data_IF_090803779784
#
_entry.id   IF_090803779784
#
_cell.length_a   1.000
_cell.length_b   1.000
_cell.length_c   1.000
_cell.angle_alpha   90.00
_cell.angle_beta   90.00
_cell.angle_gamma   90.00
#
_symmetry.space_group_name_H-M   'P 1'
#
loop_
_entity.id
_entity.type
_entity.pdbx_description
1 polymer ?
#
# COMPACT_ATOMS: atom_id res chain seq x y z
N UNK A 1 -31.78 12.73 1.71
CA UNK A 1 -30.60 13.04 0.87
C UNK A 1 -29.52 11.70 1.10
N UNK A 2 -29.66 10.72 0.10
CA UNK A 2 -28.15 9.79 0.49
C UNK A 2 -27.26 10.67 0.08
N UNK A 3 -26.30 10.53 1.05
CA UNK A 3 -24.98 10.96 1.62
C UNK A 3 -24.29 10.51 0.40
N UNK A 4 -23.43 11.02 -0.91
CA UNK A 4 -22.39 9.75 -1.16
C UNK A 4 -21.37 9.46 0.16
N UNK A 5 -20.66 8.41 0.44
CA UNK A 5 -19.70 7.91 0.89
C UNK A 5 -18.77 9.19 1.20
N UNK A 6 -18.34 9.99 1.71
CA UNK A 6 -17.01 10.88 1.92
C UNK A 6 -15.99 9.60 1.91
N UNK A 7 -15.60 9.42 0.60
CA UNK A 7 -13.92 8.21 0.47
C UNK A 7 -13.06 9.05 1.12
N UNK A 8 -12.54 8.68 2.12
CA UNK A 8 -12.10 9.00 3.60
C UNK A 8 -10.14 8.76 3.17
N UNK A 9 -9.69 9.16 1.99
CA UNK A 9 -8.47 8.97 0.89
C UNK A 9 -7.82 10.29 1.53
N UNK A 10 -6.15 9.53 1.94
CA UNK A 10 -5.57 11.03 1.99
C UNK A 10 -4.42 10.84 0.55
N UNK A 11 -4.18 12.18 -0.44
CA UNK A 11 -3.07 11.73 -1.58
C UNK A 11 -1.83 12.38 -1.05
N UNK A 12 -1.04 11.55 -1.26
CA UNK A 12 0.45 11.48 -1.32
C UNK A 12 1.04 12.05 -2.05
N UNK A 13 1.38 13.05 -3.16
CA UNK A 13 2.45 13.00 -4.36
C UNK A 13 3.60 13.39 -4.11
N UNK A 14 4.51 12.54 -4.99
CA UNK A 14 5.95 12.20 -4.52
C UNK A 14 6.54 12.17 -5.75
N UNK A 15 8.36 12.19 -6.39
CA UNK A 15 8.59 12.09 -7.57
C UNK A 15 9.24 10.44 -7.37
N UNK A 16 9.81 10.09 -8.37
CA UNK A 16 10.24 8.45 -8.63
C UNK A 16 11.35 9.26 -9.20
N UNK A 17 12.42 8.29 -8.92
CA UNK A 17 13.58 8.48 -9.22
C UNK A 17 14.40 7.52 -9.35
N UNK A 18 15.57 7.39 -10.78
CA UNK A 18 15.62 6.08 -11.09
C UNK A 18 17.54 6.17 -11.15
N UNK A 19 18.50 5.62 -10.57
CA UNK A 19 19.58 6.30 -10.76
C UNK A 19 20.32 7.66 -11.22
N UNK A 20 19.37 8.60 -9.96
CA UNK A 20 18.79 10.09 -10.06
C UNK A 20 18.30 10.89 -10.69
N UNK A 21 17.75 9.79 -11.55
CA UNK A 21 16.92 10.54 -12.97
C UNK A 21 15.41 10.70 -12.26
N UNK A 22 14.76 11.22 -12.29
CA UNK A 22 13.00 11.64 -12.34
C UNK A 22 12.49 11.37 -13.24
N UNK A 23 11.96 10.33 -12.96
CA UNK A 23 11.54 9.44 -14.13
C UNK A 23 9.83 9.75 -14.03
N UNK A 24 9.14 9.64 -12.81
CA UNK A 24 7.56 9.59 -13.09
C UNK A 24 7.30 10.98 -11.39
N UNK A 25 5.88 11.10 -11.79
CA UNK A 25 5.24 11.71 -10.82
C UNK A 25 4.42 10.68 -10.16
N UNK A 26 4.32 10.96 -9.15
CA UNK A 26 3.00 9.62 -8.33
C UNK A 26 2.12 10.09 -7.40
N UNK A 27 1.00 9.69 -7.41
CA UNK A 27 -0.32 9.63 -6.15
C UNK A 27 -0.81 8.56 -5.39
N UNK A 28 0.18 8.58 -4.13
CA UNK A 28 -0.26 7.01 -3.46
C UNK A 28 -1.59 7.76 -2.62
N UNK A 29 -2.48 7.13 -2.80
CA UNK A 29 -3.97 7.14 -2.07
C UNK A 29 -4.00 6.19 -0.91
N UNK A 30 -4.14 6.60 0.37
CA UNK A 30 -4.17 6.07 1.86
C UNK A 30 -5.24 6.36 2.19
N UNK A 31 -5.47 4.90 2.69
CA UNK A 31 -7.04 5.20 3.65
C UNK A 31 -7.22 6.25 5.26
N UNK A 32 -7.36 6.85 4.75
CA UNK A 32 -6.99 8.11 6.68
C UNK A 32 -7.45 6.88 7.70
N UNK A 33 -8.32 6.32 8.42
CA UNK A 33 -8.74 5.73 9.75
C UNK A 33 -7.40 4.46 9.33
N UNK A 34 -7.08 3.75 8.66
CA UNK A 34 -6.13 2.43 8.73
C UNK A 34 -4.95 2.49 8.27
N UNK A 35 -4.77 4.26 7.63
CA UNK A 35 -3.03 4.52 7.23
C UNK A 35 -2.60 3.37 5.77
N UNK A 36 -3.71 2.16 5.18
CA UNK A 36 -3.25 1.51 4.78
C UNK A 36 -3.58 2.00 3.15
N UNK A 37 -2.92 2.11 1.89
CA UNK A 37 -2.41 2.20 0.74
C UNK A 37 -3.97 1.30 -0.13
N UNK A 38 -4.33 2.51 -0.85
CA UNK A 38 -5.59 1.64 -1.80
C UNK A 38 -5.44 1.80 -3.46
N UNK A 39 -4.70 2.86 -3.28
CA UNK A 39 -4.59 3.23 -4.85
C UNK A 39 -3.49 4.09 -5.19
N UNK A 40 -2.83 3.48 -6.44
CA UNK A 40 -1.67 4.69 -6.81
C UNK A 40 -1.52 4.91 -8.28
N UNK A 41 -1.52 6.39 -8.37
CA UNK A 41 -1.20 6.69 -9.91
C UNK A 41 -0.42 7.26 -10.37
N UNK A 42 0.35 6.98 -11.42
CA UNK A 42 1.32 7.28 -11.75
C UNK A 42 1.53 7.81 -13.19
N UNK A 43 2.70 8.71 -13.66
CA UNK A 43 2.49 8.81 -14.79
C UNK A 43 4.47 8.63 -15.17
N UNK A 44 4.61 7.42 -15.90
CA UNK A 44 6.40 6.98 -16.22
C UNK A 44 6.84 7.86 -17.19
N UNK A 45 7.77 8.61 -17.24
CA UNK A 45 8.55 9.13 -18.60
C UNK A 45 9.88 8.04 -18.73
N UNK A 46 9.74 7.77 -19.97
CA UNK A 46 11.06 7.08 -20.71
C UNK A 46 11.08 7.34 -21.89
N UNK A 47 12.97 7.31 -22.38
CA UNK A 47 12.81 7.76 -24.15
C UNK A 47 12.48 8.00 -24.86
N UNK A 48 11.35 6.62 -24.84
CA UNK A 48 10.50 6.25 -26.03
C UNK A 48 8.95 6.83 -25.83
N UNK A 49 8.83 7.70 -24.84
CA UNK A 49 7.56 7.72 -24.72
C UNK A 49 7.13 8.14 -23.00
N UNK A 50 5.48 7.98 -23.02
CA UNK A 50 5.15 8.24 -21.77
C UNK A 50 4.40 6.90 -21.31
N UNK A 51 4.05 6.72 -19.95
CA UNK A 51 3.29 5.55 -19.68
C UNK A 51 2.24 5.76 -18.46
N UNK A 52 1.09 6.16 -17.99
CA UNK A 52 0.03 6.09 -17.19
C UNK A 52 -0.05 4.57 -16.66
N UNK A 53 0.16 4.37 -15.56
CA UNK A 53 -0.32 3.51 -14.49
C UNK A 53 -1.32 3.79 -13.47
N UNK A 54 -2.16 2.99 -13.45
CA UNK A 54 -3.22 2.70 -12.09
C UNK A 54 -3.19 1.42 -11.26
N UNK A 55 -2.48 1.86 -9.88
CA UNK A 55 -2.67 0.61 -9.25
C UNK A 55 -3.78 0.47 -8.10
N UNK A 56 -4.53 -0.70 -8.45
CA UNK A 56 -5.42 -0.51 -6.73
C UNK A 56 -5.11 -2.02 -5.97
N UNK A 57 -4.99 -1.81 -5.17
CA UNK A 57 -4.66 -2.63 -3.92
C UNK A 57 -5.76 -3.33 -3.16
N UNK A 58 -6.17 -4.53 -3.44
CA UNK A 58 -6.64 -5.58 -2.46
C UNK A 58 -5.78 -6.08 -0.93
N UNK A 59 -5.94 -5.69 -0.44
CA UNK A 59 -4.91 -5.71 0.61
C UNK A 59 -5.54 -6.61 1.55
N UNK A 60 -4.72 -8.04 1.71
CA UNK A 60 -5.28 -9.54 2.07
C UNK A 60 -4.43 -9.62 3.43
N UNK A 61 -4.47 -9.19 4.79
CA UNK A 61 -3.61 -9.94 5.77
C UNK A 61 -3.99 -11.22 5.50
N UNK A 62 -2.25 -11.93 5.95
CA UNK A 62 -2.55 -13.08 6.16
C UNK A 62 -1.83 -12.65 8.33
N UNK A 63 -3.11 -13.75 8.53
CA UNK A 63 -2.78 -14.01 10.68
C UNK A 63 -1.61 -14.46 10.62
N UNK A 64 -0.41 -13.98 11.31
CA UNK A 64 0.12 -15.24 11.82
C UNK A 64 0.14 -16.53 12.32
N UNK A 65 0.29 -17.36 11.82
CA UNK A 65 0.70 -18.92 12.28
C UNK A 65 0.86 -19.07 13.57
N UNK A 66 -0.21 -18.81 14.74
CA UNK A 66 0.53 -19.10 16.28
C UNK A 66 0.81 -20.39 16.03
N UNK A 67 2.22 -20.38 16.89
CA UNK A 67 3.49 -21.24 17.46
C UNK A 67 2.38 -22.08 17.85
N UNK A 68 1.36 -22.83 17.98
CA UNK A 68 1.40 -23.55 19.29
C UNK A 68 2.22 -25.29 19.33
N UNK A 69 3.21 -24.66 20.31
CA UNK A 69 4.28 -25.61 20.51
C UNK A 69 5.11 -25.71 21.50
N UNK A 70 4.60 -24.82 22.67
CA UNK A 70 5.33 -25.00 24.26
C UNK A 70 4.69 -26.37 24.57
N UNK A 71 5.34 -27.39 24.56
CA UNK A 71 5.33 -28.81 25.61
C UNK A 71 5.90 -28.44 26.90
N UNK A 72 4.89 -27.84 27.25
CA UNK A 72 5.24 -27.82 29.27
C UNK A 72 5.92 -29.29 30.03
N UNK A 73 7.04 -29.42 29.99
CA UNK A 73 7.25 -30.54 30.87
C UNK A 73 7.35 -30.41 32.42
N UNK A 74 6.28 -31.03 32.88
CA UNK A 74 6.35 -30.83 34.56
C UNK A 74 7.41 -32.15 34.70
N UNK A 75 8.21 -30.91 35.70
CA UNK A 75 8.97 -31.45 36.64
C UNK A 75 8.81 -32.34 37.64
N UNK A 76 8.79 -33.40 38.33
CA UNK A 76 8.67 -34.47 38.73
C UNK A 76 9.02 -33.73 40.40
N UNK A 77 8.00 -34.29 41.22
CA UNK A 77 8.46 -34.84 43.22
C UNK A 77 8.96 -35.90 43.33
#
# INVERSE_FOLDING_TARGET
TTVAPHIDWVGVRFDIHVSGTRIAEAVLWIHRTTGVPVRREQVVNFPGGSMSVVEEYDIRWASPRSEAGGRQVRQGR
#
